data_IF_416456791323
#
_entry.id   IF_416456791323
#
_cell.length_a   1.000
_cell.length_b   1.000
_cell.length_c   1.000
_cell.angle_alpha   90.00
_cell.angle_beta   90.00
_cell.angle_gamma   90.00
#
_symmetry.space_group_name_H-M   'P 1'
#
loop_
_entity.id
_entity.type
_entity.pdbx_description
1 polymer ?
#
# COMPACT_ATOMS: atom_id res chain seq x y z
N UNK A 1 -10.84 -3.43 -22.92
CA UNK A 1 -10.59 -2.01 -22.45
C UNK A 1 -10.67 -0.90 -21.99
N UNK A 2 -10.53 0.31 -21.81
CA UNK A 2 -10.19 1.20 -21.37
C UNK A 2 -9.90 1.60 -20.19
N UNK A 3 -8.47 2.41 -19.80
CA UNK A 3 -8.00 2.80 -18.70
C UNK A 3 -9.43 3.29 -17.85
N UNK A 4 -10.32 4.13 -18.52
CA UNK A 4 -11.65 4.86 -18.20
C UNK A 4 -12.22 3.52 -17.64
N UNK A 5 -12.72 2.59 -18.17
CA UNK A 5 -13.28 1.39 -18.12
C UNK A 5 -13.28 0.68 -16.56
N UNK A 6 -11.60 0.60 -16.93
CA UNK A 6 -11.18 -0.06 -15.62
C UNK A 6 -10.86 0.35 -14.25
N UNK A 7 -10.68 1.66 -14.49
CA UNK A 7 -11.04 2.72 -13.08
C UNK A 7 -12.67 2.97 -12.19
N UNK A 8 -13.64 2.82 -13.63
CA UNK A 8 -14.65 2.98 -13.18
C UNK A 8 -15.60 1.45 -12.61
N UNK A 9 -15.01 0.53 -12.58
CA UNK A 9 -14.81 -1.16 -12.23
C UNK A 9 -14.46 -0.89 -11.18
N UNK A 10 -13.03 -0.73 -10.91
CA UNK A 10 -12.53 -0.79 -9.69
C UNK A 10 -13.22 0.22 -8.66
N UNK A 11 -14.02 1.21 -8.72
CA UNK A 11 -14.32 2.45 -7.83
C UNK A 11 -15.73 1.40 -7.71
N UNK A 12 -16.59 0.59 -8.48
CA UNK A 12 -17.47 -0.43 -7.89
C UNK A 12 -17.25 -1.49 -6.80
N UNK A 13 -16.08 -1.68 -7.39
CA UNK A 13 -15.79 -2.79 -6.66
C UNK A 13 -15.04 -2.39 -5.15
N UNK A 14 -14.69 -1.30 -5.23
CA UNK A 14 -14.18 -0.66 -3.68
C UNK A 14 -15.17 -0.69 -2.80
N UNK A 15 -16.10 -0.56 -3.14
CA UNK A 15 -17.46 -1.20 -2.17
C UNK A 15 -18.08 -1.92 -1.81
N UNK A 16 -17.21 -2.92 -3.04
CA UNK A 16 -17.97 -4.15 -2.97
C UNK A 16 -17.77 -4.99 -1.25
N UNK A 17 -18.59 -5.51 -0.72
CA UNK A 17 -18.25 -6.68 1.21
C UNK A 17 -16.77 -7.26 0.82
N UNK A 18 -16.47 -8.19 -0.21
CA UNK A 18 -15.70 -8.64 -0.12
C UNK A 18 -14.08 -8.01 -0.22
N UNK A 19 -14.09 -7.01 -1.34
CA UNK A 19 -13.03 -6.04 -1.44
C UNK A 19 -12.76 -4.92 0.03
N UNK A 20 -14.03 -4.97 0.67
CA UNK A 20 -13.63 -3.96 1.73
C UNK A 20 -13.43 -4.84 3.48
N UNK A 21 -13.86 -6.33 3.09
CA UNK A 21 -13.32 -7.00 4.01
C UNK A 21 -11.67 -6.99 3.53
N UNK A 22 -11.16 -7.02 2.26
CA UNK A 22 -9.61 -7.60 2.27
C UNK A 22 -8.79 -6.17 2.89
N UNK A 23 -9.42 -5.14 3.04
CA UNK A 23 -8.94 -3.75 3.42
C UNK A 23 -8.99 -3.99 5.29
N UNK A 24 -10.32 -4.31 5.93
CA UNK A 24 -10.63 -4.49 7.27
C UNK A 24 -9.63 -5.73 7.87
N UNK A 25 -9.89 -6.57 7.56
CA UNK A 25 -9.16 -7.64 8.21
C UNK A 25 -7.91 -7.46 8.45
N UNK A 26 -6.79 -6.93 7.70
CA UNK A 26 -5.31 -6.78 8.12
C UNK A 26 -5.39 -5.46 9.67
N UNK A 27 -6.10 -4.63 9.18
CA UNK A 27 -6.19 -3.60 10.05
C UNK A 27 -6.86 -4.03 11.49
N UNK A 28 -7.61 -5.04 11.64
CA UNK A 28 -8.54 -5.79 12.48
C UNK A 28 -7.75 -6.47 13.44
N UNK A 29 -6.86 -7.47 12.88
CA UNK A 29 -6.15 -8.46 13.32
C UNK A 29 -4.58 -7.93 14.04
N UNK A 30 -4.40 -6.93 13.05
CA UNK A 30 -2.79 -5.96 13.83
C UNK A 30 -3.49 -5.76 15.06
N UNK A 31 -4.57 -4.76 15.10
CA UNK A 31 -4.93 -4.45 16.10
C UNK A 31 -5.39 -5.05 17.76
N UNK A 32 -6.37 -6.24 17.12
CA UNK A 32 -6.64 -7.26 18.00
C UNK A 32 -5.30 -7.88 18.43
N UNK A 33 -4.20 -8.27 17.67
CA UNK A 33 -2.66 -8.90 18.07
C UNK A 33 -2.35 -7.87 19.27
N UNK A 34 -2.11 -6.42 18.91
CA UNK A 34 -1.60 -5.48 19.74
C UNK A 34 -2.44 -5.26 20.77
N UNK A 35 -3.73 -5.29 20.71
CA UNK A 35 -4.56 -4.71 21.90
C UNK A 35 -4.16 -6.30 23.31
N UNK A 36 -4.19 -7.26 22.49
CA UNK A 36 -3.81 -8.61 23.39
C UNK A 36 -2.72 -8.43 23.88
N UNK A 37 -1.18 -8.16 23.07
CA UNK A 37 -0.17 -7.99 23.70
C UNK A 37 -0.10 -7.07 24.53
N UNK A 38 -0.82 -5.78 24.38
CA UNK A 38 -0.96 -4.79 25.35
C UNK A 38 -1.54 -5.07 26.45
N UNK A 39 -2.35 -5.93 26.74
CA UNK A 39 -3.22 -6.30 27.69
C UNK A 39 -1.94 -7.33 28.77
N UNK A 40 -1.31 -8.31 28.19
CA UNK A 40 -0.49 -9.41 28.53
C UNK A 40 0.46 -8.64 29.06
N UNK A 41 1.38 -7.84 28.10
CA UNK A 41 2.34 -7.36 28.56
C UNK A 41 2.32 -5.58 28.61
N UNK A 42 1.71 -5.03 29.60
CA UNK A 42 1.66 -3.84 29.57
C UNK A 42 2.45 -3.27 30.60
N UNK A 43 2.64 -3.72 31.55
CA UNK A 43 3.61 -3.80 32.67
C UNK A 43 5.50 -3.41 32.09
N UNK A 44 5.42 -4.31 30.88
CA UNK A 44 7.04 -4.39 30.30
C UNK A 44 7.03 -3.30 29.16
N UNK A 45 5.69 -3.17 28.59
CA UNK A 45 5.68 -2.05 27.41
C UNK A 45 5.89 -0.92 28.25
N UNK A 46 5.05 -0.43 29.37
CA UNK A 46 5.42 0.92 30.26
C UNK A 46 6.53 1.11 30.77
N UNK A 47 7.28 -0.10 31.42
CA UNK A 47 8.32 -0.01 31.83
C UNK A 47 9.57 0.44 30.55
N UNK A 48 9.51 0.25 29.32
CA UNK A 48 10.39 0.15 28.80
C UNK A 48 10.32 2.11 27.97
N UNK A 49 8.38 2.10 27.73
CA UNK A 49 8.82 3.53 27.51
C UNK A 49 8.98 4.66 28.89
N UNK A 50 9.18 4.47 30.06
CA UNK A 50 9.15 5.11 30.98
C UNK A 50 10.57 4.87 31.68
N UNK A 51 11.69 3.89 30.96
CA UNK A 51 13.00 3.97 31.54
C UNK A 51 13.44 4.91 29.92
N UNK A 52 12.76 5.26 28.68
CA UNK A 52 13.14 5.70 27.60
C UNK A 52 12.91 7.05 27.72
N UNK A 53 12.09 7.68 28.11
CA UNK A 53 11.11 9.19 28.30
C UNK A 53 12.59 9.37 29.53
N UNK A 54 13.00 8.52 30.48
CA UNK A 54 13.66 9.01 31.64
C UNK A 54 15.12 9.51 30.90
N UNK A 55 15.74 8.58 30.05
CA UNK A 55 17.54 8.68 29.26
C UNK A 55 16.88 9.88 28.75
N UNK A 56 15.79 10.56 28.19
CA UNK A 56 15.42 11.82 27.42
C UNK A 56 14.99 13.10 28.34
N UNK A 57 15.05 12.75 29.56
CA UNK A 57 14.48 13.76 30.74
C UNK A 57 12.82 14.23 30.90
N UNK A 58 12.22 13.60 30.09
CA UNK A 58 10.55 13.93 29.95
C UNK A 58 10.00 13.33 31.01
N UNK A 59 11.03 12.49 31.60
CA UNK A 59 10.12 11.81 33.24
C UNK A 59 9.95 13.00 34.41
N UNK A 60 11.46 13.55 34.09
CA UNK A 60 11.55 14.67 35.00
C UNK A 60 10.39 16.13 34.71
N UNK A 61 10.45 16.10 33.42
CA UNK A 61 9.94 16.80 33.40
C UNK A 61 8.38 16.98 33.72
N UNK A 62 7.78 15.58 33.26
CA UNK A 62 6.46 15.07 33.32
C UNK A 62 6.38 15.00 35.45
N UNK A 63 7.12 15.28 35.91
CA UNK A 63 7.13 15.13 37.41
C UNK A 63 6.89 16.52 37.99
N UNK A 64 7.05 17.43 37.36
CA UNK A 64 6.82 18.81 37.74
C UNK A 64 5.83 19.54 37.09
N UNK A 65 4.28 18.66 36.42
CA UNK A 65 3.44 19.10 35.46
C UNK A 65 2.61 18.99 37.03
N UNK A 66 1.53 19.85 37.39
CA UNK A 66 0.53 19.80 38.09
C UNK A 66 -0.57 20.71 37.19
N UNK A 67 -1.94 19.91 37.17
CA UNK A 67 -2.53 19.02 38.20
C UNK A 67 -1.65 17.82 37.53
N UNK A 68 -1.78 16.58 38.50
CA UNK A 68 -1.03 15.25 37.97
C UNK A 68 -1.99 14.66 37.26
N UNK A 69 -2.91 15.00 37.17
CA UNK A 69 -4.03 13.72 35.80
C UNK A 69 -3.77 14.37 34.46
N UNK A 70 -3.01 15.85 34.35
CA UNK A 70 -2.45 16.47 32.96
C UNK A 70 -0.86 15.47 32.60
N UNK A 71 0.28 15.30 33.44
CA UNK A 71 1.04 14.52 33.33
C UNK A 71 0.64 13.00 33.19
N UNK A 72 -0.48 12.01 33.53
CA UNK A 72 -1.14 11.51 33.37
C UNK A 72 -1.73 10.88 31.96
N UNK A 73 -2.08 12.20 31.55
CA UNK A 73 -2.73 12.23 29.93
C UNK A 73 -2.08 12.36 29.13
N UNK A 74 -0.98 13.32 29.08
CA UNK A 74 0.29 13.52 28.17
C UNK A 74 1.11 11.94 28.37
N UNK A 75 1.49 10.79 29.42
CA UNK A 75 1.98 9.90 29.09
C UNK A 75 0.90 8.72 28.48
N UNK A 76 -0.51 8.76 28.70
CA UNK A 76 -1.10 8.07 27.90
C UNK A 76 -1.18 8.49 26.19
N UNK A 77 -0.90 9.61 26.19
CA UNK A 77 -0.74 9.84 24.91
C UNK A 77 0.34 9.58 24.23
N UNK A 78 1.70 9.50 24.82
CA UNK A 78 3.28 9.05 24.69
C UNK A 78 2.86 7.86 24.31
N UNK A 79 2.11 7.07 25.39
CA UNK A 79 2.14 5.13 24.91
C UNK A 79 1.23 4.90 23.47
N UNK A 80 0.06 5.78 23.36
CA UNK A 80 -0.86 5.76 22.30
C UNK A 80 0.31 6.01 20.80
N UNK A 81 0.83 7.10 20.73
CA UNK A 81 1.86 7.59 20.13
C UNK A 81 2.91 7.00 19.73
N UNK A 82 3.21 5.90 20.63
CA UNK A 82 4.06 4.43 19.55
C UNK A 82 3.24 3.32 19.47
N UNK A 83 2.34 3.13 20.26
CA UNK A 83 1.13 2.02 20.29
C UNK A 83 0.57 2.09 18.75
N UNK A 84 -0.01 3.30 18.10
CA UNK A 84 -0.79 3.57 16.71
C UNK A 84 -0.09 2.81 15.63
N UNK A 85 1.25 3.52 15.98
CA UNK A 85 2.57 2.86 14.54
C UNK A 85 2.98 1.60 14.82
N UNK A 86 2.94 0.50 15.46
CA UNK A 86 3.14 -0.30 15.63
C UNK A 86 1.99 -1.77 14.98
N UNK A 87 0.95 -0.79 15.72
CA UNK A 87 -0.30 -1.83 14.65
C UNK A 87 -1.18 -1.43 13.36
N UNK A 88 -0.30 0.21 12.94
CA UNK A 88 -0.30 0.19 11.68
C UNK A 88 1.07 -0.33 10.46
N UNK A 89 1.77 -0.28 11.32
CA UNK A 89 3.28 -1.31 10.69
C UNK A 89 2.56 -2.78 10.31
N UNK A 90 2.40 -3.35 11.42
CA UNK A 90 1.80 -4.40 11.10
C UNK A 90 0.70 -5.31 10.55
N UNK A 91 -0.33 -3.77 10.28
CA UNK A 91 -1.09 -3.80 9.57
C UNK A 91 -0.74 -4.36 8.10
N UNK A 92 0.41 -3.10 7.52
CA UNK A 92 0.74 -2.87 6.27
C UNK A 92 1.95 -4.19 6.31
N UNK A 93 2.16 -4.84 6.67
CA UNK A 93 2.99 -6.00 6.23
C UNK A 93 1.84 -7.40 6.15
N UNK A 94 1.15 -7.34 6.53
CA UNK A 94 -0.55 -8.30 6.71
C UNK A 94 -0.62 -7.71 5.44
N UNK A 95 -0.60 -6.64 4.78
CA UNK A 95 -2.06 -6.22 3.70
C UNK A 95 -0.43 -6.26 2.43
N UNK A 96 0.73 -6.31 2.78
CA UNK A 96 1.59 -6.31 1.86
C UNK A 96 1.69 -7.92 1.15
N UNK A 97 1.49 -8.60 2.49
CA UNK A 97 1.24 -10.52 2.27
C UNK A 97 0.63 -11.06 1.63
N UNK A 98 -0.68 -10.47 2.07
CA UNK A 98 -1.98 -10.62 1.93
C UNK A 98 -3.23 -9.89 0.91
N UNK A 99 -2.65 -8.87 0.52
CA UNK A 99 -3.77 -8.23 -0.24
C UNK A 99 -4.05 -8.32 -1.27
N UNK A 100 -2.73 -7.77 -1.80
CA UNK A 100 -2.57 -8.36 -3.46
C UNK A 100 -3.16 -9.25 -3.67
N UNK A 101 -2.47 -10.56 -3.26
CA UNK A 101 -3.41 -11.80 -3.75
C UNK A 101 -4.72 -12.19 -3.76
N UNK A 102 -5.51 -11.46 -2.53
CA UNK A 102 -6.81 -11.66 -2.28
C UNK A 102 -7.82 -10.22 -3.52
N UNK A 103 -7.10 -9.34 -3.79
CA UNK A 103 -8.23 -8.91 -4.48
C UNK A 103 -7.97 -9.29 -5.71
N UNK A 104 -6.62 -10.17 -6.19
CA UNK A 104 -6.79 -10.88 -7.59
C UNK A 104 -7.67 -11.87 -7.55
N UNK A 105 -7.64 -12.58 -6.53
CA UNK A 105 -8.87 -13.46 -6.23
C UNK A 105 -9.81 -13.20 -6.71
N UNK A 106 -10.54 -12.12 -5.79
CA UNK A 106 -12.03 -11.03 -5.54
C UNK A 106 -12.30 -11.01 -6.99
N UNK A 107 -11.61 -10.29 -7.41
CA UNK A 107 -11.58 -10.16 -9.14
C UNK A 107 -11.36 -10.99 -10.33
N UNK A 108 -10.60 -11.88 -10.06
CA UNK A 108 -10.73 -13.38 -11.49
C UNK A 108 -11.62 -14.33 -10.85
N UNK A 109 -11.89 -14.34 -9.74
CA UNK A 109 -12.73 -15.45 -10.00
C UNK A 109 -14.42 -14.72 -10.62
N UNK A 110 -14.78 -13.90 -10.38
CA UNK A 110 -16.06 -12.83 -10.47
C UNK A 110 -16.25 -12.45 -11.95
N UNK A 111 -14.91 -12.13 -12.29
CA UNK A 111 -14.89 -11.09 -13.65
C UNK A 111 -14.05 -12.41 -14.93
N UNK A 112 -13.32 -12.96 -14.56
CA UNK A 112 -12.49 -13.37 -15.29
C UNK A 112 -12.37 -15.05 -14.78
N UNK A 113 -13.27 -16.13 -14.78
CA UNK A 113 -13.49 -17.45 -14.30
C UNK A 113 -12.45 -18.14 -15.01
N UNK A 114 -12.49 -17.64 -16.21
CA UNK A 114 -11.85 -18.92 -17.40
C UNK A 114 -10.55 -19.14 -17.95
N UNK A 115 -9.80 -17.65 -16.70
CA UNK A 115 -8.79 -17.46 -17.20
C UNK A 115 -7.49 -18.35 -16.16
N UNK A 116 -7.00 -19.29 -16.74
CA UNK A 116 -6.10 -20.30 -16.01
C UNK A 116 -4.65 -19.51 -15.39
N UNK A 117 -4.65 -19.77 -14.51
CA UNK A 117 -3.69 -19.34 -13.70
C UNK A 117 -2.22 -19.62 -13.60
N UNK A 118 -0.96 -19.04 -14.59
CA UNK A 118 0.18 -19.99 -15.13
C UNK A 118 1.13 -19.49 -14.04
N UNK A 119 1.05 -18.73 -13.10
CA UNK A 119 1.93 -18.63 -11.60
C UNK A 119 3.73 -18.12 -12.37
N UNK A 120 3.84 -17.65 -13.37
CA UNK A 120 4.77 -16.75 -14.08
C UNK A 120 5.51 -15.65 -12.96
N UNK A 121 4.74 -15.32 -12.16
CA UNK A 121 5.34 -14.62 -11.04
C UNK A 121 5.12 -15.16 -9.71
N UNK A 122 5.83 -14.46 -8.40
CA UNK A 122 5.85 -15.09 -7.27
C UNK A 122 6.10 -13.53 -6.30
N UNK A 123 5.83 -14.26 -4.97
CA UNK A 123 5.75 -12.58 -4.08
C UNK A 123 7.36 -12.69 -3.50
N UNK A 124 8.39 -13.63 -4.15
CA UNK A 124 9.87 -13.30 -4.13
C UNK A 124 10.01 -12.53 -5.01
N UNK A 125 9.61 -12.59 -6.30
CA UNK A 125 9.73 -12.11 -7.76
C UNK A 125 8.79 -10.44 -7.46
N UNK A 126 7.74 -10.23 -6.49
CA UNK A 126 7.07 -9.21 -6.17
C UNK A 126 8.12 -8.24 -5.61
N UNK A 127 8.89 -8.77 -4.19
CA UNK A 127 9.70 -8.02 -3.45
C UNK A 127 10.99 -7.30 -4.26
N UNK A 128 11.21 -8.14 -5.30
CA UNK A 128 12.81 -8.22 -5.89
C UNK A 128 12.66 -7.20 -6.83
N UNK A 129 10.93 -7.21 -7.92
CA UNK A 129 10.71 -6.03 -8.37
C UNK A 129 10.16 -4.29 -7.31
N UNK A 130 9.70 -4.36 -6.51
CA UNK A 130 9.84 -3.46 -5.22
C UNK A 130 10.78 -2.90 -4.98
N UNK A 131 11.97 -3.40 -4.42
CA UNK A 131 13.08 -3.52 -4.36
C UNK A 131 14.43 -2.49 -5.46
N UNK A 132 14.41 -2.97 -6.58
CA UNK A 132 14.55 -2.90 -7.47
C UNK A 132 13.93 -0.91 -8.14
N UNK A 133 12.60 -1.36 -7.61
CA UNK A 133 11.67 0.18 -8.18
C UNK A 133 11.94 1.54 -7.30
N UNK A 134 11.55 1.08 -5.65
CA UNK A 134 12.70 1.86 -4.87
C UNK A 134 13.34 2.22 -4.75
N UNK A 135 14.65 1.39 -4.95
CA UNK A 135 15.72 1.66 -5.53
C UNK A 135 16.35 3.12 -6.63
N UNK A 136 15.56 2.83 -7.95
CA UNK A 136 15.51 4.01 -9.13
C UNK A 136 14.44 4.93 -8.64
N UNK A 137 13.45 4.47 -7.96
CA UNK A 137 13.00 5.87 -7.13
C UNK A 137 13.45 6.55 -6.46
N UNK A 138 14.25 5.94 -5.41
CA UNK A 138 15.40 7.18 -4.60
C UNK A 138 16.90 7.79 -5.45
N UNK A 139 17.16 7.19 -6.15
CA UNK A 139 18.05 7.74 -7.33
C UNK A 139 17.42 9.14 -8.25
N UNK A 140 16.41 8.78 -8.48
CA UNK A 140 15.52 9.95 -9.24
C UNK A 140 15.42 10.82 -8.43
N UNK A 141 14.53 10.49 -7.15
CA UNK A 141 14.79 11.78 -5.72
C UNK A 141 15.91 12.91 -5.62
N UNK A 142 16.63 11.91 -5.35
CA UNK A 142 18.44 12.38 -5.30
C UNK A 142 18.64 13.02 -6.67
N UNK A 143 19.13 12.75 -7.21
CA UNK A 143 19.30 13.64 -8.77
C UNK A 143 18.47 14.89 -8.77
N UNK A 144 17.28 14.88 -8.63
CA UNK A 144 16.40 15.88 -9.00
C UNK A 144 16.53 16.80 -8.14
N UNK A 145 16.58 16.95 -6.72
CA UNK A 145 17.26 17.27 -5.90
C UNK A 145 17.88 19.13 -6.01
N UNK A 146 18.63 18.95 -7.17
CA UNK A 146 18.87 20.06 -7.58
C UNK A 146 17.85 21.11 -8.89
N UNK A 147 17.03 20.50 -9.31
CA UNK A 147 16.29 20.59 -10.44
C UNK A 147 15.10 21.47 -9.44
N UNK A 148 14.33 21.30 -7.74
CA UNK A 148 13.48 21.50 -7.10
C UNK A 148 13.96 23.33 -7.30
N UNK A 149 15.69 23.26 -6.88
CA UNK A 149 15.72 24.61 -6.32
C UNK A 149 15.59 25.66 -7.31
N UNK A 150 14.97 25.13 -8.91
CA UNK A 150 14.87 26.00 -10.02
C UNK A 150 13.25 25.62 -10.35
N UNK A 151 12.27 25.50 -9.82
CA UNK A 151 11.15 25.12 -9.73
C UNK A 151 10.51 24.06 -10.96
N UNK A 152 11.60 23.93 -11.25
CA UNK A 152 10.86 22.86 -12.21
C UNK A 152 11.15 21.38 -11.46
N UNK A 153 11.20 21.20 -10.54
CA UNK A 153 10.82 20.01 -9.08
C UNK A 153 9.65 19.80 -8.65
N UNK A 154 8.32 20.64 -9.08
CA UNK A 154 7.10 19.96 -9.00
C UNK A 154 6.47 19.02 -9.31
N UNK A 155 6.91 19.16 -10.85
CA UNK A 155 5.94 17.68 -11.70
C UNK A 155 6.61 16.39 -11.49
N UNK A 156 8.10 16.88 -10.93
CA UNK A 156 9.12 15.43 -10.94
C UNK A 156 8.75 14.43 -9.61
N UNK A 157 8.43 14.70 -8.75
CA UNK A 157 7.74 13.89 -7.63
C UNK A 157 6.71 13.11 -7.82
N UNK A 158 5.54 13.96 -8.69
CA UNK A 158 4.41 13.60 -9.09
C UNK A 158 4.50 11.93 -10.36
N UNK A 159 5.20 12.15 -11.11
CA UNK A 159 5.72 11.50 -12.29
C UNK A 159 6.51 10.43 -11.62
N UNK A 160 7.20 10.76 -10.76
CA UNK A 160 8.32 9.34 -9.97
C UNK A 160 7.30 8.91 -8.84
N UNK A 161 6.14 9.30 -8.63
CA UNK A 161 5.07 8.66 -7.78
C UNK A 161 4.29 7.56 -8.77
N UNK A 162 3.55 8.51 -9.67
CA UNK A 162 3.22 7.62 -10.94
C UNK A 162 4.08 6.68 -11.52
N UNK A 163 5.15 6.28 -11.99
CA UNK A 163 5.91 5.79 -12.55
C UNK A 163 6.33 4.79 -11.05
N UNK A 164 6.54 4.68 -9.70
CA UNK A 164 6.79 3.56 -9.07
C UNK A 164 5.41 2.98 -8.90
N UNK A 165 3.84 3.53 -8.75
CA UNK A 165 3.06 3.08 -8.56
C UNK A 165 2.83 2.02 -9.87
N UNK A 166 2.89 2.77 -10.68
CA UNK A 166 2.71 1.72 -12.59
C UNK A 166 3.62 0.53 -12.18
N UNK A 167 4.72 0.64 -11.47
CA UNK A 167 6.18 -0.66 -11.70
C UNK A 167 5.84 -2.04 -10.55
N UNK A 168 5.08 -1.11 -9.72
CA UNK A 168 4.70 -2.47 -8.83
C UNK A 168 3.21 -2.77 -8.96
N UNK A 169 1.94 -2.19 -9.32
CA UNK A 169 0.80 -2.57 -9.26
C UNK A 169 0.51 -3.57 -10.81
N UNK A 170 1.18 -2.92 -12.02
CA UNK A 170 1.22 -3.77 -12.96
C UNK A 170 2.06 -5.37 -12.20
N UNK A 171 2.79 -5.32 -11.99
CA UNK A 171 3.61 -6.69 -11.73
C UNK A 171 2.90 -7.54 -10.94
N UNK A 172 2.68 -7.00 -9.75
CA UNK A 172 1.06 -7.88 -8.85
C UNK A 172 0.21 -8.35 -9.16
N UNK A 173 -0.67 -7.49 -10.31
CA UNK A 173 -1.88 -7.78 -11.42
C UNK A 173 -1.21 -8.89 -12.14
N UNK A 174 -0.52 -9.07 -12.35
CA UNK A 174 -0.65 -9.98 -13.63
C UNK A 174 -0.09 -11.31 -13.55
N UNK A 175 0.88 -11.19 -11.97
CA UNK A 175 2.04 -12.45 -12.08
C UNK A 175 1.69 -13.19 -11.53
N UNK A 176 0.28 -13.63 -11.03
CA UNK A 176 -0.61 -15.00 -10.46
C UNK A 176 -0.84 -15.66 -12.09
N UNK A 177 -1.27 -14.61 -13.33
CA UNK A 177 -2.45 -15.26 -14.53
C UNK A 177 -1.82 -15.47 -15.53
N UNK A 178 -0.10 -14.50 -15.86
CA UNK A 178 0.43 -14.90 -16.95
C UNK A 178 1.98 -15.40 -16.54
N UNK A 179 2.17 -15.61 -17.84
CA UNK A 179 3.40 -16.23 -17.90
C UNK A 179 4.49 -15.44 -18.11
N UNK A 180 6.02 -15.73 -18.25
CA UNK A 180 7.07 -14.76 -18.26
C UNK A 180 6.98 -14.04 -19.44
N UNK A 181 6.65 -14.73 -20.44
CA UNK A 181 6.76 -14.54 -21.84
C UNK A 181 5.83 -12.92 -22.03
N UNK A 182 4.23 -13.65 -21.92
CA UNK A 182 3.05 -12.82 -22.04
C UNK A 182 3.41 -11.41 -21.02
N UNK A 183 3.92 -11.61 -19.78
CA UNK A 183 4.11 -10.40 -19.14
C UNK A 183 4.93 -9.30 -19.69
N UNK A 184 6.10 -10.29 -20.30
CA UNK A 184 7.20 -8.82 -21.00
C UNK A 184 6.49 -8.51 -22.48
N UNK A 185 5.50 -9.44 -22.96
CA UNK A 185 4.52 -8.73 -24.34
C UNK A 185 3.46 -7.66 -23.49
N UNK A 186 2.79 -7.73 -22.59
CA UNK A 186 1.77 -6.81 -22.26
C UNK A 186 2.79 -5.46 -21.72
N UNK A 187 3.77 -5.89 -21.25
CA UNK A 187 4.21 -4.30 -20.66
C UNK A 187 5.07 -3.25 -21.64
N UNK A 188 5.42 -4.01 -23.19
CA UNK A 188 5.99 -3.73 -23.61
C UNK A 188 4.67 -3.15 -24.60
N UNK A 189 3.71 -3.55 -24.87
CA UNK A 189 2.12 -3.44 -25.75
C UNK A 189 1.51 -2.20 -25.25
N UNK A 190 1.41 -2.42 -23.78
CA UNK A 190 0.19 -1.95 -23.30
C UNK A 190 0.60 -0.45 -22.35
N UNK A 191 2.20 -0.12 -22.81
CA UNK A 191 2.93 0.93 -21.42
C UNK A 191 2.07 2.30 -21.77
N UNK A 192 1.16 2.94 -22.67
CA UNK A 192 0.37 3.85 -22.39
C UNK A 192 -0.77 3.72 -21.03
N UNK A 193 -1.23 2.70 -21.03
CA UNK A 193 -2.16 1.90 -20.30
C UNK A 193 -1.46 1.79 -19.03
N UNK A 194 -0.20 1.32 -18.22
CA UNK A 194 0.16 1.74 -17.50
C UNK A 194 0.25 2.65 -16.61
N UNK A 195 0.45 3.38 -17.84
CA UNK A 195 0.92 4.86 -16.92
C UNK A 195 -0.23 6.08 -17.13
N UNK A 196 -1.20 5.66 -17.92
CA UNK A 196 -2.43 5.94 -17.79
C UNK A 196 -3.31 6.04 -16.55
N UNK A 197 -3.08 4.95 -15.99
CA UNK A 197 -3.29 4.59 -15.00
C UNK A 197 -2.67 4.60 -13.39
N UNK A 198 -1.45 4.56 -13.72
CA UNK A 198 -0.68 5.14 -12.77
C UNK A 198 -0.78 6.50 -11.97
N UNK A 199 -0.90 7.35 -13.37
CA UNK A 199 -0.83 8.93 -13.34
C UNK A 199 -2.34 8.93 -12.62
N UNK A 200 -3.91 8.50 -13.10
CA UNK A 200 -5.05 8.80 -12.35
C UNK A 200 -5.51 8.12 -11.18
N UNK A 201 -4.70 7.22 -10.92
CA UNK A 201 -4.68 6.76 -9.73
C UNK A 201 -3.66 7.65 -8.69
N UNK A 202 -2.50 7.78 -8.94
CA UNK A 202 -1.89 8.80 -8.55
C UNK A 202 -2.48 10.29 -8.17
N UNK A 203 -3.57 10.59 -8.99
CA UNK A 203 -4.35 11.69 -8.64
C UNK A 203 -5.53 11.76 -7.33
N UNK A 204 -5.92 10.36 -7.28
CA UNK A 204 -6.86 10.08 -6.63
C UNK A 204 -6.15 10.21 -5.01
N UNK A 205 -4.62 10.24 -4.86
CA UNK A 205 -3.93 10.47 -3.41
C UNK A 205 -4.29 11.95 -3.34
N UNK A 206 -4.89 12.96 -3.90
CA UNK A 206 -4.60 13.87 -3.88
C UNK A 206 -6.36 14.47 -3.15
N UNK A 207 -7.18 13.47 -3.51
CA UNK A 207 -8.65 13.44 -2.71
C UNK A 207 -8.96 13.04 -1.49
N UNK A 208 -8.84 13.64 -0.60
CA UNK A 208 -8.60 13.42 0.69
C UNK A 208 -9.94 12.25 1.30
N UNK A 209 -10.98 11.55 0.83
CA UNK A 209 -11.78 10.83 1.28
C UNK A 209 -11.40 9.53 0.44
N UNK A 210 -10.63 10.36 -0.69
CA UNK A 210 -10.57 9.10 -1.52
C UNK A 210 -9.00 8.21 -1.66
N UNK A 211 -8.53 8.86 -1.01
CA UNK A 211 -6.84 8.62 -0.67
C UNK A 211 -6.47 7.56 0.76
N UNK A 212 -7.69 7.48 1.53
CA UNK A 212 -7.84 6.01 2.46
C UNK A 212 -7.86 4.48 1.48
N UNK A 213 -8.79 4.86 0.35
CA UNK A 213 -8.76 3.50 -0.54
C UNK A 213 -7.69 3.66 -1.60
N UNK A 214 -6.76 4.70 -1.43
CA UNK A 214 -6.12 5.16 -3.20
C UNK A 214 -5.23 3.80 -3.23
N UNK A 215 -4.72 2.91 -2.63
CA UNK A 215 -3.87 1.92 -2.63
C UNK A 215 -4.62 0.50 -3.09
N UNK A 216 -5.85 0.44 -2.87
CA UNK A 216 -6.90 -0.63 -3.15
C UNK A 216 -7.76 -0.43 -4.24
N UNK A 217 -8.08 0.82 -4.41
CA UNK A 217 -8.44 1.49 -6.02
C UNK A 217 -7.47 1.51 -7.19
N UNK A 218 -6.02 1.58 -6.88
CA UNK A 218 -5.27 1.25 -7.55
C UNK A 218 -4.86 -0.34 -8.03
N UNK A 219 -4.83 -0.37 -6.97
CA UNK A 219 -4.81 -2.10 -7.29
C UNK A 219 -5.94 -3.19 -7.79
N UNK A 220 -7.12 -2.43 -7.76
CA UNK A 220 -8.04 -2.84 -8.28
C UNK A 220 -8.50 -2.18 -9.96
N UNK A 221 -7.90 -1.20 -10.50
CA UNK A 221 -7.54 -0.77 -11.74
C UNK A 221 -6.59 -1.19 -12.82
N UNK A 222 -5.50 -1.77 -11.72
CA UNK A 222 -4.34 -2.69 -12.67
C UNK A 222 -4.88 -3.96 -12.57
N UNK A 223 -5.27 -4.60 -11.97
CA UNK A 223 -6.18 -6.27 -12.02
C UNK A 223 -6.77 -6.13 -12.91
N UNK A 224 -8.11 -5.41 -13.03
CA UNK A 224 -8.93 -5.36 -14.15
C UNK A 224 -8.25 -4.96 -15.28
N UNK A 225 -7.62 -3.91 -15.73
CA UNK A 225 -7.00 -3.56 -16.36
C UNK A 225 -6.09 -4.90 -17.05
N UNK A 226 -4.53 -5.36 -16.60
CA UNK A 226 -4.11 -6.35 -16.59
C UNK A 226 -4.94 -7.67 -17.06
N UNK A 227 -5.72 -7.96 -16.07
CA UNK A 227 -6.23 -9.26 -16.73
C UNK A 227 -7.62 -9.51 -18.08
N UNK A 228 -8.01 -7.96 -18.13
CA UNK A 228 -8.97 -7.87 -19.57
C UNK A 228 -8.13 -8.00 -20.67
N UNK A 229 -6.85 -7.68 -20.59
CA UNK A 229 -6.13 -7.33 -21.63
C UNK A 229 -4.77 -8.92 -21.78
N UNK A 230 -4.83 -9.45 -20.93
CA UNK A 230 -4.31 -10.76 -20.48
C UNK A 230 -5.54 -12.15 -21.08
N UNK A 231 -6.38 -11.40 -20.68
CA UNK A 231 -7.81 -12.68 -21.50
C UNK A 231 -7.90 -11.91 -22.90
N UNK A 232 -7.34 -11.15 -23.55
CA UNK A 232 -7.37 -10.89 -25.02
C UNK A 232 -6.78 -11.68 -26.03
N UNK A 233 -5.53 -11.90 -24.76
CA UNK A 233 -4.17 -12.17 -25.39
C UNK A 233 -4.34 -14.01 -25.48
N UNK A 234 -5.03 -14.63 -24.53
CA UNK A 234 -5.80 -15.97 -24.75
C UNK A 234 -7.29 -16.26 -25.22
N UNK A 235 -7.54 -15.76 -26.19
CA UNK A 235 -8.97 -16.41 -26.69
C UNK A 235 -9.44 -17.86 -26.57
N UNK A 236 -10.27 -18.43 -25.59
CA UNK A 236 -10.72 -19.22 -25.55
C UNK A 236 -10.60 -20.59 -26.79
#
# INVERSE_FOLDING_TARGET
MTVLDALARALRDLFSLRVLWVVVWPMLTALLLWLALGMTFWGSFAGWIEQGLGAIGIQVWLAKVEPRWIANGIQALLHLMLFVPLVMLTALVITALFGMPALIRAVAERDYPTLKRENGGGLVGSVWNAVIAITWFAVLWVVTLPLWLIGVGVIVPFVAAAWLNQRLFRYDAIAEHASADEMAALFKQERGGWWGLGLLTGLVQFIPLLNLFGPVLAALAFIHFGLARLALQRPA
#
